data_IF_218499280042
#
_entry.id   IF_218499280042
#
_cell.length_a   1.000
_cell.length_b   1.000
_cell.length_c   1.000
_cell.angle_alpha   90.00
_cell.angle_beta   90.00
_cell.angle_gamma   90.00
#
_symmetry.space_group_name_H-M   'P 1'
#
loop_
_entity.id
_entity.type
_entity.pdbx_description
1 polymer ?
#
# COMPACT_ATOMS: atom_id res chain seq x y z
N UNK A 1 9.43 4.17 11.30
CA UNK A 1 9.50 5.95 11.25
C UNK A 1 10.33 6.44 10.54
N UNK A 2 9.51 7.17 9.32
CA UNK A 2 10.29 7.85 8.31
C UNK A 2 10.91 8.93 8.93
N UNK A 3 11.89 9.42 8.55
CA UNK A 3 12.41 10.97 8.64
C UNK A 3 11.51 12.20 9.11
N UNK A 4 11.04 12.21 8.05
CA UNK A 4 10.02 13.42 8.30
C UNK A 4 8.97 13.19 9.56
N UNK A 5 8.86 12.08 10.73
CA UNK A 5 8.30 12.28 11.54
C UNK A 5 6.82 11.27 11.11
N UNK A 6 6.63 10.52 9.95
CA UNK A 6 5.59 9.90 9.13
C UNK A 6 5.99 8.51 10.26
N UNK A 7 4.54 7.89 10.77
CA UNK A 7 4.48 6.46 11.20
C UNK A 7 4.14 5.56 9.95
N UNK A 8 4.33 4.26 10.07
CA UNK A 8 3.87 3.30 9.26
C UNK A 8 3.49 2.10 9.85
N UNK A 9 2.24 1.99 10.14
CA UNK A 9 1.67 0.44 10.75
C UNK A 9 2.02 -0.85 9.80
N UNK A 10 2.44 -1.63 9.25
CA UNK A 10 2.11 -3.17 8.52
C UNK A 10 2.08 -4.28 9.15
N UNK A 11 0.70 -4.86 8.36
CA UNK A 11 0.38 -6.03 8.66
C UNK A 11 0.25 -7.13 7.72
N UNK A 12 0.62 -7.73 7.70
CA UNK A 12 0.47 -9.18 6.47
C UNK A 12 0.46 -10.53 7.15
N UNK A 13 -0.99 -10.65 6.48
CA UNK A 13 -1.27 -12.27 6.80
C UNK A 13 -1.43 -13.02 5.79
N UNK A 14 -0.80 -13.93 5.64
CA UNK A 14 -0.83 -14.62 4.55
C UNK A 14 -1.83 -16.09 4.92
N UNK A 15 -2.40 -16.20 6.06
CA UNK A 15 -3.24 -17.15 6.05
C UNK A 15 -4.92 -16.72 6.81
N UNK A 16 -5.82 -16.28 5.91
CA UNK A 16 -7.01 -16.01 5.54
C UNK A 16 -7.60 -16.22 4.60
N UNK A 17 -9.04 -16.38 5.32
CA UNK A 17 -10.39 -16.76 4.56
C UNK A 17 -10.60 -15.46 3.34
N UNK A 18 -10.15 -14.68 3.16
CA UNK A 18 -10.21 -13.88 1.88
C UNK A 18 -8.71 -13.49 1.63
N UNK A 19 -8.78 -13.01 0.29
CA UNK A 19 -7.28 -11.70 -0.05
C UNK A 19 -8.04 -10.85 -0.28
N UNK A 20 -7.08 -10.10 0.29
CA UNK A 20 -7.27 -8.31 -0.41
C UNK A 20 -5.86 -7.74 0.73
N UNK A 21 -6.72 -5.86 0.80
CA UNK A 21 -5.84 -5.11 1.17
C UNK A 21 -6.72 -4.11 2.25
N UNK A 22 -6.18 -3.85 3.10
CA UNK A 22 -6.73 -2.26 3.86
C UNK A 22 -5.33 -0.83 3.92
N UNK A 23 -5.81 0.09 3.23
CA UNK A 23 -4.57 1.14 3.08
C UNK A 23 -5.21 2.32 3.97
N UNK A 24 -4.86 2.84 4.69
CA UNK A 24 -4.99 3.72 5.39
C UNK A 24 -4.36 4.77 5.62
N UNK A 25 -4.51 5.97 5.06
CA UNK A 25 -3.64 7.42 5.29
C UNK A 25 -4.56 7.91 6.29
N UNK A 26 -3.54 8.71 7.00
CA UNK A 26 -4.63 9.42 8.26
C UNK A 26 -3.43 10.83 8.58
N UNK A 27 -3.73 11.89 7.91
CA UNK A 27 -3.22 12.87 8.36
C UNK A 27 -3.87 14.62 8.73
N UNK A 28 -3.44 15.78 8.91
CA UNK A 28 -4.17 16.71 9.95
C UNK A 28 -5.81 17.11 9.75
N UNK A 29 -5.92 16.88 8.44
CA UNK A 29 -7.18 17.11 8.11
C UNK A 29 -8.48 15.95 8.15
N UNK A 30 -8.21 14.53 7.98
CA UNK A 30 -9.17 13.32 7.98
C UNK A 30 -8.31 12.60 7.39
N UNK A 31 -8.73 11.60 6.76
CA UNK A 31 -8.30 9.71 6.54
C UNK A 31 -8.82 9.44 5.04
N UNK A 32 -7.84 8.83 4.69
CA UNK A 32 -8.33 8.46 3.59
C UNK A 32 -8.37 6.92 3.66
N UNK A 33 -9.71 6.07 3.83
CA UNK A 33 -10.25 4.42 4.06
C UNK A 33 -9.67 3.61 2.48
N UNK A 34 -8.86 2.91 1.96
CA UNK A 34 -9.30 2.34 0.76
C UNK A 34 -9.72 0.52 1.61
N UNK A 35 -10.41 -0.27 0.97
CA UNK A 35 -10.69 -1.83 1.63
C UNK A 35 -10.95 -2.16 0.22
N UNK A 36 -9.99 -3.27 -0.03
CA UNK A 36 -10.93 -4.47 -0.97
C UNK A 36 -10.17 -5.64 -0.21
N UNK A 37 -11.92 -6.50 -0.58
CA UNK A 37 -11.77 -8.08 0.12
C UNK A 37 -12.46 -8.72 -1.28
N UNK A 38 -11.62 -9.96 -1.36
CA UNK A 38 -12.27 -10.97 -2.20
C UNK A 38 -12.45 -12.44 -1.35
N UNK A 39 -13.36 -12.68 -1.07
CA UNK A 39 -13.84 -14.09 -0.90
C UNK A 39 -14.37 -14.96 -1.49
N UNK A 40 -15.03 -16.16 -1.34
CA UNK A 40 -15.80 -16.83 -1.57
C UNK A 40 -17.57 -16.05 -1.09
N UNK A 41 -17.75 -15.63 -2.13
CA UNK A 41 -19.00 -14.85 -2.49
C UNK A 41 -19.51 -13.44 -2.71
N UNK A 42 -17.95 -12.94 -3.24
CA UNK A 42 -17.92 -11.90 -4.28
C UNK A 42 -16.86 -11.15 -3.78
N UNK A 43 -16.07 -9.94 -4.32
CA UNK A 43 -15.50 -8.96 -3.89
C UNK A 43 -16.03 -7.58 -3.34
N UNK A 44 -15.54 -6.89 -2.78
CA UNK A 44 -15.90 -5.87 -2.10
C UNK A 44 -14.65 -4.86 -2.49
N UNK A 45 -15.05 -3.56 -2.76
CA UNK A 45 -13.92 -2.55 -2.38
C UNK A 45 -14.72 -0.99 -2.66
N UNK A 46 -13.75 -0.22 -0.86
CA UNK A 46 -14.15 0.90 -0.91
C UNK A 46 -13.50 1.47 -1.16
N UNK A 47 -13.84 2.96 -1.09
CA UNK A 47 -12.84 4.47 -1.26
C UNK A 47 -13.51 5.37 -0.36
N UNK A 48 -13.31 5.41 1.07
CA UNK A 48 -13.97 6.49 2.12
C UNK A 48 -12.47 7.62 2.17
N UNK A 49 -13.32 8.86 2.22
CA UNK A 49 -12.33 9.82 2.65
C UNK A 49 -13.37 10.69 3.67
N UNK A 50 -12.52 10.55 5.06
CA UNK A 50 -13.07 11.27 6.25
C UNK A 50 -12.24 12.76 6.39
N UNK A 51 -13.20 13.72 6.42
CA UNK A 51 -12.87 15.08 7.03
C UNK A 51 -13.43 15.15 8.37
N UNK A 52 -12.33 15.59 8.82
CA UNK A 52 -12.39 16.36 10.52
C UNK A 52 -13.86 17.09 10.87
N UNK A 53 -13.96 18.10 9.58
CA UNK A 53 -15.23 18.85 9.43
C UNK A 53 -15.92 18.60 9.39
N UNK A 54 -16.50 17.25 8.29
CA UNK A 54 -17.77 17.07 8.20
C UNK A 54 -18.04 15.34 8.89
N UNK A 55 -19.34 15.71 8.69
CA UNK A 55 -20.28 14.60 9.38
C UNK A 55 -19.89 13.11 8.91
N UNK A 56 -19.94 13.19 7.71
CA UNK A 56 -20.19 11.91 6.70
C UNK A 56 -19.31 11.55 5.86
N UNK A 57 -18.36 10.33 5.85
CA UNK A 57 -17.20 10.55 4.46
C UNK A 57 -18.22 10.63 3.19
N UNK A 58 -16.91 10.62 2.40
CA UNK A 58 -17.05 11.13 1.18
C UNK A 58 -17.11 9.83 0.52
N UNK A 59 -17.96 9.20 -0.44
CA UNK A 59 -17.22 7.85 -1.12
C UNK A 59 -17.06 8.35 -2.39
N UNK A 60 -15.85 7.49 -2.69
CA UNK A 60 -15.23 7.86 -4.14
C UNK A 60 -15.28 6.94 -4.82
N UNK A 61 -16.03 6.63 -5.97
CA UNK A 61 -16.27 6.03 -7.25
C UNK A 61 -15.25 5.38 -7.91
N UNK A 62 -14.60 4.11 -7.59
CA UNK A 62 -13.31 3.48 -7.80
C UNK A 62 -13.95 3.18 -9.26
N UNK A 63 -12.93 3.54 -10.28
CA UNK A 63 -12.96 2.96 -11.51
C UNK A 63 -12.69 1.74 -11.25
N UNK A 64 -12.47 1.06 -11.34
CA UNK A 64 -12.01 -0.24 -11.39
C UNK A 64 -11.56 -1.12 -13.21
N UNK A 65 -10.38 -1.01 -13.29
CA UNK A 65 -9.81 -1.63 -14.86
C UNK A 65 -9.99 -3.09 -14.33
N UNK A 66 -10.17 -3.39 -15.65
CA UNK A 66 -10.49 -5.19 -15.41
C UNK A 66 -9.16 -5.92 -15.86
N UNK A 67 -9.04 -6.98 -15.07
CA UNK A 67 -7.73 -7.65 -15.23
C UNK A 67 -7.09 -8.39 -14.44
N UNK A 68 -5.91 -8.78 -14.80
CA UNK A 68 -5.09 -9.48 -13.22
C UNK A 68 -4.65 -8.40 -12.25
N UNK A 69 -4.63 -8.36 -10.90
CA UNK A 69 -4.16 -7.65 -9.96
C UNK A 69 -5.09 -6.27 -10.43
N UNK A 70 -6.64 -6.02 -10.75
CA UNK A 70 -7.31 -4.67 -10.75
C UNK A 70 -7.00 -4.27 -11.83
N UNK A 71 -5.81 -4.25 -13.44
CA UNK A 71 -5.28 -3.75 -14.21
C UNK A 71 -3.99 -3.14 -13.47
N UNK A 72 -3.35 -3.56 -12.81
CA UNK A 72 -2.24 -3.08 -12.48
C UNK A 72 -0.82 -3.69 -13.17
N UNK A 73 -1.14 -5.05 -13.55
CA UNK A 73 0.03 -5.51 -14.37
C UNK A 73 -0.13 -5.18 -15.48
N UNK A 74 -1.17 -4.59 -16.23
CA UNK A 74 -1.33 -4.10 -17.62
C UNK A 74 0.07 -3.20 -17.85
N UNK A 75 -0.79 -1.91 -16.88
CA UNK A 75 -0.44 -0.56 -16.64
C UNK A 75 1.32 -0.58 -16.46
N UNK A 76 1.51 -2.25 -15.37
CA UNK A 76 3.30 -2.22 -15.26
C UNK A 76 4.14 -2.56 -16.58
N UNK A 77 3.08 -3.13 -17.18
CA UNK A 77 3.75 -3.83 -18.27
C UNK A 77 3.98 -2.87 -19.60
N UNK A 78 2.73 -1.92 -19.73
CA UNK A 78 3.52 -0.56 -20.26
C UNK A 78 3.98 0.45 -20.15
N UNK A 79 4.34 0.85 -19.08
CA UNK A 79 5.41 1.30 -18.17
C UNK A 79 6.51 0.80 -18.55
N UNK A 80 6.99 -0.46 -18.26
CA UNK A 80 8.20 -1.46 -18.57
C UNK A 80 8.83 -1.37 -19.91
N UNK A 81 7.49 -1.97 -21.17
CA UNK A 81 8.24 -1.94 -22.03
C UNK A 81 7.15 -1.61 -23.56
N UNK A 82 5.89 -0.92 -22.88
CA UNK A 82 5.31 0.22 -23.74
C UNK A 82 6.08 1.44 -24.13
N UNK A 83 5.27 2.04 -24.85
CA UNK A 83 5.43 3.53 -25.20
C UNK A 83 5.11 4.61 -24.68
N UNK A 84 4.30 4.96 -23.81
CA UNK A 84 3.65 5.45 -23.04
C UNK A 84 4.57 5.25 -21.62
N UNK A 85 4.81 6.05 -21.42
CA UNK A 85 5.50 5.90 -19.64
C UNK A 85 4.60 7.31 -19.21
N UNK A 86 4.06 6.37 -17.67
CA UNK A 86 3.34 7.09 -16.98
C UNK A 86 4.19 8.09 -16.02
N UNK A 87 5.23 7.89 -15.54
CA UNK A 87 6.40 8.03 -14.62
C UNK A 87 6.13 7.32 -13.59
N UNK A 88 5.21 6.59 -13.32
CA UNK A 88 4.67 5.55 -11.97
C UNK A 88 6.10 4.76 -11.14
N UNK A 89 6.65 4.57 -12.19
CA UNK A 89 7.66 3.77 -11.72
C UNK A 89 8.22 3.79 -10.55
N UNK A 90 8.31 2.96 -9.57
CA UNK A 90 10.11 2.97 -8.90
C UNK A 90 11.50 3.04 -9.21
N UNK A 91 11.50 3.87 -8.41
CA UNK A 91 13.39 4.31 -8.95
C UNK A 91 14.31 2.96 -8.59
N UNK A 92 15.46 2.91 -8.63
CA UNK A 92 16.20 1.99 -8.38
C UNK A 92 16.45 2.15 -6.62
N UNK A 93 16.13 3.62 -6.45
CA UNK A 93 16.40 3.94 -4.59
C UNK A 93 15.37 3.44 -4.07
N UNK A 94 14.03 3.32 -4.72
CA UNK A 94 12.67 2.93 -4.04
C UNK A 94 13.02 1.30 -3.95
N UNK A 95 13.60 0.81 -5.14
CA UNK A 95 13.72 -0.77 -4.64
C UNK A 95 14.82 -1.15 -4.33
N UNK A 96 15.85 -0.53 -3.63
CA UNK A 96 16.83 -0.95 -2.70
C UNK A 96 15.97 -0.36 -1.37
N UNK A 97 15.63 0.51 -1.04
CA UNK A 97 14.70 0.49 0.28
C UNK A 97 13.42 -0.21 0.62
N UNK A 98 12.86 -0.78 -0.28
CA UNK A 98 11.91 -2.11 -0.17
C UNK A 98 12.64 -2.75 0.26
N UNK A 99 13.63 -3.41 -0.45
CA UNK A 99 14.33 -4.75 0.39
C UNK A 99 14.92 -4.76 1.62
N UNK A 100 15.68 -3.58 1.59
CA UNK A 100 16.26 -3.56 3.25
C UNK A 100 14.98 -3.38 3.57
N UNK A 101 14.16 -2.33 3.98
CA UNK A 101 13.14 -2.65 4.75
C UNK A 101 13.05 -3.79 5.63
N UNK A 102 12.46 -5.23 4.53
CA UNK A 102 12.15 -6.37 4.47
C UNK A 102 13.21 -6.92 5.47
N UNK A 103 14.76 -6.46 5.23
CA UNK A 103 15.42 -7.13 6.02
C UNK A 103 15.89 -6.58 7.37
N UNK A 104 15.33 -5.50 7.78
CA UNK A 104 15.70 -5.01 8.34
C UNK A 104 13.88 -5.10 9.55
N UNK A 105 12.83 -5.79 9.21
CA UNK A 105 12.03 -6.88 9.69
C UNK A 105 12.13 -7.88 10.06
N UNK A 106 13.12 -8.58 9.09
CA UNK A 106 13.09 -10.23 9.78
C UNK A 106 14.30 -9.68 10.84
N UNK A 107 15.03 -9.04 11.16
CA UNK A 107 16.41 -8.69 11.80
C UNK A 107 15.52 -8.59 13.26
N UNK A 108 14.62 -7.60 13.32
CA UNK A 108 13.60 -7.06 14.43
C UNK A 108 12.70 -8.35 14.76
N UNK A 109 12.18 -9.31 13.74
CA UNK A 109 11.96 -10.04 14.47
C UNK A 109 12.65 -10.97 14.96
N UNK A 110 13.89 -11.58 14.90
CA UNK A 110 14.47 -12.00 15.45
C UNK A 110 15.00 -11.51 16.45
N UNK A 111 15.47 -10.92 16.68
CA UNK A 111 16.43 -10.22 18.08
C UNK A 111 15.10 -9.38 18.73
N UNK A 112 13.69 -9.23 18.52
CA UNK A 112 13.10 -8.42 19.55
C UNK A 112 13.33 -7.23 19.78
N UNK A 113 14.19 -6.41 18.58
CA UNK A 113 14.73 -5.15 18.74
C UNK A 113 13.79 -4.42 17.47
N UNK A 114 14.37 -2.60 17.57
CA UNK A 114 14.20 -1.65 16.84
C UNK A 114 15.03 -2.02 16.08
N UNK A 115 15.52 -2.05 14.60
CA UNK A 115 16.34 -1.65 13.63
C UNK A 115 16.24 -0.41 13.00
N UNK A 116 17.34 0.01 12.64
CA UNK A 116 17.54 1.25 12.02
C UNK A 116 17.73 1.30 10.46
N UNK A 117 17.12 1.14 9.43
CA UNK A 117 16.69 1.15 7.97
C UNK A 117 18.07 1.28 7.66
N UNK A 118 18.55 2.39 7.26
CA UNK A 118 19.74 2.76 7.06
C UNK A 118 21.19 2.56 7.61
N UNK A 119 21.06 1.54 8.69
CA UNK A 119 22.19 1.15 9.20
C UNK A 119 22.81 -0.04 8.20
N UNK A 120 22.07 -0.82 7.47
CA UNK A 120 21.98 -1.79 6.76
C UNK A 120 22.52 -1.40 5.02
N UNK A 121 22.40 -0.36 4.62
CA UNK A 121 23.32 0.01 3.39
C UNK A 121 24.59 0.25 3.36
#
# INVERSE_FOLDING_TARGET
>A
KFENGVYVNYNLAAHCNYEGETIIFEGELGRIEMLRRKRTGGEFSSVEVFRFEQEKPEQIDLKLESGTHGGADNRLFEDLFGTEKSGRLATLDDGIQAVLTGIAVNESLTNGKEVHVQSLL
#
